data_IF_766932093376
#
_entry.id   IF_766932093376
#
_cell.length_a   1.000
_cell.length_b   1.000
_cell.length_c   1.000
_cell.angle_alpha   90.00
_cell.angle_beta   90.00
_cell.angle_gamma   90.00
#
_symmetry.space_group_name_H-M   'P 1'
#
loop_
_entity.id
_entity.type
_entity.pdbx_description
1 polymer ?
#
# COMPACT_ATOMS: atom_id res chain seq x y z
N UNK A 1 14.56 4.06 -26.58
CA UNK A 1 15.39 5.39 -25.79
C UNK A 1 15.02 5.64 -24.22
N UNK A 2 15.93 5.37 -23.25
CA UNK A 2 15.67 5.58 -21.90
C UNK A 2 15.59 7.19 -22.07
N UNK A 3 14.12 7.30 -21.20
CA UNK A 3 13.98 8.69 -20.87
C UNK A 3 14.52 9.35 -19.47
N UNK A 4 15.38 10.56 -19.34
CA UNK A 4 15.75 11.08 -17.99
C UNK A 4 14.83 11.27 -17.20
N UNK A 5 15.29 11.76 -16.05
CA UNK A 5 13.71 12.82 -15.16
C UNK A 5 15.00 13.36 -14.13
N UNK A 6 14.68 15.35 -13.84
CA UNK A 6 15.05 15.48 -13.01
C UNK A 6 14.73 15.12 -11.64
N UNK A 7 15.65 15.33 -10.68
CA UNK A 7 15.16 15.47 -9.46
C UNK A 7 13.38 15.44 -9.22
N UNK A 8 13.32 16.73 -9.45
CA UNK A 8 11.83 17.32 -9.03
C UNK A 8 10.61 16.39 -9.97
N UNK A 9 10.91 15.74 -11.46
CA UNK A 9 9.99 15.13 -11.74
C UNK A 9 10.17 13.61 -11.40
N UNK A 10 11.10 13.19 -11.25
CA UNK A 10 11.25 11.62 -10.33
C UNK A 10 10.75 11.58 -9.12
N UNK A 11 10.92 12.73 -8.20
CA UNK A 11 10.05 12.79 -6.21
C UNK A 11 8.90 13.23 -7.20
N UNK A 12 8.24 13.75 -7.97
CA UNK A 12 6.67 13.75 -8.53
C UNK A 12 6.20 12.26 -9.25
N UNK A 13 7.01 11.43 -9.77
CA UNK A 13 6.20 10.38 -10.33
C UNK A 13 6.47 9.35 -9.02
N UNK A 14 7.71 9.15 -8.22
CA UNK A 14 7.41 8.19 -6.96
C UNK A 14 6.70 8.35 -5.96
N UNK A 15 6.36 9.71 -5.95
CA UNK A 15 5.43 10.05 -4.89
C UNK A 15 6.45 10.50 -3.50
N UNK A 16 7.49 10.90 -3.13
CA UNK A 16 7.67 11.84 -2.46
C UNK A 16 8.89 13.07 -2.85
N UNK A 17 9.60 13.75 -1.15
CA UNK A 17 10.22 15.20 -1.86
C UNK A 17 11.66 14.69 -2.55
N UNK A 18 11.57 15.91 -3.36
CA UNK A 18 12.96 15.74 -4.02
C UNK A 18 14.31 15.65 -2.50
N UNK A 19 14.04 16.26 -1.45
CA UNK A 19 15.05 16.21 -0.44
C UNK A 19 15.40 14.70 0.24
N UNK A 20 13.98 13.87 0.22
CA UNK A 20 13.88 12.67 0.31
C UNK A 20 15.20 11.94 -0.58
N UNK A 21 14.50 12.02 -1.74
CA UNK A 21 15.63 11.51 -2.49
C UNK A 21 17.49 12.41 -2.82
N UNK A 22 17.87 13.30 -2.26
CA UNK A 22 18.96 14.00 -2.06
C UNK A 22 19.60 12.90 -0.65
N UNK A 23 18.92 12.62 0.53
CA UNK A 23 18.86 11.98 1.41
C UNK A 23 19.45 10.31 0.77
N UNK A 24 18.47 9.89 -0.28
CA UNK A 24 19.17 8.35 -0.63
C UNK A 24 20.19 8.20 -1.44
N UNK A 25 20.77 9.42 -1.90
CA UNK A 25 22.18 9.22 -2.54
C UNK A 25 22.67 9.55 -1.57
N UNK A 26 23.14 10.63 -0.64
CA UNK A 26 23.54 10.55 0.84
C UNK A 26 24.21 9.19 1.26
N UNK A 27 22.72 8.57 1.64
CA UNK A 27 22.71 7.03 2.20
C UNK A 27 23.28 5.83 1.33
N UNK A 28 23.18 5.80 -0.04
CA UNK A 28 24.09 5.10 -0.63
C UNK A 28 22.23 4.16 -0.90
N UNK A 29 20.87 4.69 -0.86
CA UNK A 29 19.87 3.82 -1.09
C UNK A 29 19.76 4.21 -2.49
N UNK A 30 19.94 4.82 -3.35
CA UNK A 30 19.64 5.57 -4.85
C UNK A 30 20.69 6.95 -5.27
N UNK A 31 21.46 6.54 -5.95
CA UNK A 31 22.30 7.53 -6.40
C UNK A 31 21.36 7.93 -7.75
N UNK A 32 21.19 8.44 -8.16
CA UNK A 32 21.39 9.51 -9.32
C UNK A 32 22.14 8.82 -10.86
N UNK A 33 21.29 8.62 -12.02
CA UNK A 33 22.02 7.96 -12.86
C UNK A 33 23.41 8.36 -13.38
N UNK A 34 23.22 10.23 -13.58
CA UNK A 34 24.19 10.73 -13.76
C UNK A 34 24.59 12.50 -12.75
N UNK A 35 24.70 12.91 -12.55
CA UNK A 35 24.92 14.43 -12.07
C UNK A 35 25.58 15.11 -13.34
N UNK A 36 25.10 16.60 -13.76
CA UNK A 36 25.83 17.63 -14.77
C UNK A 36 27.27 18.32 -14.01
N UNK A 37 27.80 18.67 -14.66
CA UNK A 37 28.83 19.83 -14.32
C UNK A 37 28.04 20.58 -13.14
N UNK A 38 26.72 21.21 -13.52
CA UNK A 38 26.57 22.20 -12.83
C UNK A 38 25.48 21.36 -10.95
N UNK A 39 25.96 20.15 -11.21
CA UNK A 39 25.12 19.08 -9.78
C UNK A 39 23.70 18.89 -9.26
N UNK A 40 22.85 19.34 -11.24
CA UNK A 40 21.74 18.63 -11.39
C UNK A 40 21.56 17.19 -11.59
N UNK A 41 20.98 16.31 -10.66
CA UNK A 41 20.64 15.34 -10.63
C UNK A 41 19.77 14.49 -11.69
N UNK A 42 20.14 13.67 -12.64
CA UNK A 42 19.17 13.17 -12.93
C UNK A 42 18.65 11.34 -12.84
N UNK A 43 17.72 10.63 -12.81
CA UNK A 43 17.18 9.46 -12.88
C UNK A 43 16.92 8.71 -14.21
N UNK A 44 16.85 7.89 -14.05
CA UNK A 44 16.90 6.84 -15.81
C UNK A 44 15.35 6.20 -15.36
N UNK A 45 14.23 5.82 -16.15
CA UNK A 45 13.75 4.53 -16.47
C UNK A 45 14.07 3.39 -15.60
N UNK A 46 14.71 2.97 -15.79
CA UNK A 46 15.25 1.63 -14.96
C UNK A 46 15.30 1.93 -13.45
N UNK A 47 16.16 2.97 -13.09
CA UNK A 47 15.87 3.45 -11.55
C UNK A 47 14.45 4.08 -11.33
N UNK A 48 14.02 4.55 -11.68
CA UNK A 48 12.08 4.15 -12.08
C UNK A 48 11.48 3.49 -11.43
N UNK A 49 11.82 2.14 -12.34
CA UNK A 49 11.43 1.05 -12.22
C UNK A 49 11.91 -0.08 -10.88
N UNK A 50 12.93 0.51 -10.32
CA UNK A 50 13.74 0.09 -9.32
C UNK A 50 13.13 0.48 -7.61
N UNK A 51 12.64 2.19 -7.79
CA UNK A 51 12.18 3.02 -6.46
C UNK A 51 10.36 2.89 -6.45
N UNK A 52 9.77 2.99 -7.87
CA UNK A 52 8.88 2.72 -7.71
C UNK A 52 8.45 1.16 -7.47
N UNK A 53 8.08 0.99 -6.38
CA UNK A 53 7.23 -0.10 -5.80
C UNK A 53 6.38 -0.48 -6.30
N UNK A 54 6.83 -1.41 -7.85
CA UNK A 54 5.34 -1.76 -8.38
C UNK A 54 4.57 -2.25 -7.29
N UNK A 55 3.43 -1.60 -6.38
CA UNK A 55 2.57 -2.12 -5.49
C UNK A 55 2.45 -3.19 -6.28
N UNK A 56 2.05 -4.67 -6.46
CA UNK A 56 1.48 -5.32 -7.39
C UNK A 56 0.39 -5.19 -7.68
N UNK A 57 -0.10 -4.67 -9.21
CA UNK A 57 -1.22 -4.43 -9.70
C UNK A 57 -2.19 -5.07 -8.75
N UNK A 58 -2.25 -6.72 -8.60
CA UNK A 58 -3.03 -7.61 -7.64
C UNK A 58 -3.13 -7.17 -6.52
N UNK A 59 -3.32 -6.05 -5.83
CA UNK A 59 -3.45 -5.50 -4.65
C UNK A 59 -4.97 -6.11 -4.25
N UNK A 60 -5.04 -6.55 -3.38
CA UNK A 60 -6.50 -7.32 -2.71
C UNK A 60 -7.36 -6.35 -1.49
N UNK A 61 -8.09 -5.93 -1.63
CA UNK A 61 -8.84 -4.59 -0.31
C UNK A 61 -9.61 -6.02 0.61
N UNK A 62 -8.50 -5.73 2.04
CA UNK A 62 -9.59 -6.48 3.02
C UNK A 62 -10.17 -5.84 3.94
N UNK A 63 -11.78 -6.22 4.72
CA UNK A 63 -12.46 -5.60 4.75
C UNK A 63 -12.62 -6.96 6.18
N UNK A 64 -11.95 -6.37 7.50
CA UNK A 64 -12.30 -6.92 8.91
C UNK A 64 -13.33 -6.24 9.31
N UNK A 65 -14.30 -7.31 9.46
CA UNK A 65 -15.70 -7.03 10.72
C UNK A 65 -15.70 -7.91 12.17
N UNK A 66 -15.81 -6.84 12.80
CA UNK A 66 -15.84 -7.95 14.19
C UNK A 66 -17.39 -7.46 15.82
N UNK A 67 -18.22 -8.27 15.63
CA UNK A 67 -18.91 -8.06 16.60
C UNK A 67 -17.88 -8.54 18.26
N UNK A 68 -18.87 -7.69 19.14
CA UNK A 68 -18.84 -8.12 20.59
C UNK A 68 -19.32 -9.75 20.86
N UNK A 69 -20.21 -10.26 20.05
CA UNK A 69 -21.49 -11.03 20.56
C UNK A 69 -21.63 -11.85 19.53
N UNK A 70 -22.64 -13.34 20.12
CA UNK A 70 -22.97 -14.07 19.41
C UNK A 70 -24.44 -13.38 18.75
N UNK A 71 -24.91 -12.93 19.73
CA UNK A 71 -26.27 -12.44 19.76
C UNK A 71 -26.48 -11.01 19.00
N UNK A 72 -25.72 -10.66 18.25
CA UNK A 72 -25.06 -9.80 16.95
C UNK A 72 -24.44 -10.00 15.95
N UNK A 73 -24.71 -11.52 15.43
CA UNK A 73 -24.28 -12.07 14.52
C UNK A 73 -24.90 -11.40 13.37
N UNK A 74 -26.46 -10.82 13.64
CA UNK A 74 -27.45 -10.81 12.21
C UNK A 74 -26.79 -9.49 11.95
N UNK A 75 -26.31 -8.55 13.08
CA UNK A 75 -25.83 -6.92 12.88
C UNK A 75 -24.40 -7.18 11.92
N UNK A 76 -23.48 -8.33 12.03
CA UNK A 76 -22.58 -8.39 11.78
C UNK A 76 -22.99 -8.84 9.98
N UNK A 77 -23.56 -9.89 9.94
CA UNK A 77 -23.42 -10.23 8.72
C UNK A 77 -24.33 -8.92 7.64
N UNK A 78 -25.50 -8.21 7.93
CA UNK A 78 -25.98 -7.24 7.43
C UNK A 78 -25.02 -6.02 7.20
N UNK A 79 -24.04 -5.81 7.96
CA UNK A 79 -23.13 -4.74 7.85
C UNK A 79 -21.91 -4.94 6.42
N UNK A 80 -21.67 -7.17 6.95
CA UNK A 80 -20.91 -6.82 5.39
C UNK A 80 -21.11 -7.11 4.25
N UNK A 81 -22.72 -7.63 4.58
CA UNK A 81 -23.48 -7.25 3.18
C UNK A 81 -23.44 -5.91 2.01
N UNK A 82 -23.77 -4.85 3.22
CA UNK A 82 -23.76 -3.18 3.09
C UNK A 82 -22.45 -3.18 2.26
N UNK A 83 -21.52 -3.46 2.89
CA UNK A 83 -19.78 -3.56 2.48
C UNK A 83 -19.80 -3.88 1.28
N UNK A 84 -19.87 -5.38 1.21
CA UNK A 84 -19.90 -6.16 -0.23
C UNK A 84 -20.58 -5.53 -1.23
N UNK A 85 -21.66 -5.06 -0.93
CA UNK A 85 -22.70 -4.50 -2.04
C UNK A 85 -21.82 -3.02 -2.52
N UNK A 86 -21.21 -2.23 -2.23
CA UNK A 86 -20.14 -1.13 -2.09
C UNK A 86 -18.99 -1.68 -2.85
N UNK A 87 -18.29 -2.44 -2.27
CA UNK A 87 -17.08 -2.90 -3.08
C UNK A 87 -17.03 -3.58 -4.11
N UNK A 88 -18.69 -4.35 -4.50
CA UNK A 88 -18.89 -5.22 -5.81
C UNK A 88 -19.10 -3.59 -6.75
N UNK A 89 -19.57 -2.86 -6.60
CA UNK A 89 -20.02 -1.99 -7.23
C UNK A 89 -18.67 -1.25 -7.57
N UNK A 90 -17.40 -1.48 -6.48
CA UNK A 90 -16.44 -0.44 -7.35
C UNK A 90 -14.98 -1.59 -7.93
N UNK A 91 -15.52 -2.70 -8.33
CA UNK A 91 -15.04 -3.40 -9.34
C UNK A 91 -13.61 -4.00 -8.61
N UNK A 92 -13.15 -3.53 -7.72
CA UNK A 92 -12.01 -3.53 -7.56
C UNK A 92 -11.52 -5.20 -6.65
N UNK A 93 -10.78 -6.08 -6.39
CA UNK A 93 -10.73 -7.21 -5.68
C UNK A 93 -11.16 -7.30 -4.45
N UNK A 94 -11.67 -7.55 -3.53
CA UNK A 94 -11.61 -7.63 -2.52
C UNK A 94 -12.11 -9.52 -1.34
N UNK A 95 -11.62 -8.85 -0.28
CA UNK A 95 -11.45 -10.18 0.64
C UNK A 95 -12.65 -9.76 2.28
N UNK A 96 -13.29 -10.47 2.72
CA UNK A 96 -13.83 -10.32 3.81
C UNK A 96 -13.51 -11.12 4.99
N UNK A 97 -13.01 -10.73 6.08
CA UNK A 97 -12.57 -11.18 7.51
C UNK A 97 -13.54 -10.63 8.27
N UNK A 98 -13.92 -11.95 8.97
CA UNK A 98 -14.53 -11.91 10.38
C UNK A 98 -14.45 -12.28 11.50
N UNK A 99 -14.45 -11.59 12.69
CA UNK A 99 -14.49 -12.09 14.28
C UNK A 99 -15.63 -11.95 14.91
N UNK A 100 -15.59 -12.83 15.83
CA UNK A 100 -16.69 -12.67 16.97
C UNK A 100 -16.49 -12.98 18.32
N UNK A 101 -16.04 -11.77 19.42
CA UNK A 101 -16.06 -12.41 20.54
C UNK A 101 -15.47 -10.61 21.38
N UNK A 102 -15.96 -10.65 22.32
CA UNK A 102 -15.49 -9.89 23.59
C UNK A 102 -13.95 -9.52 24.06
N UNK A 103 -13.73 -8.62 24.40
CA UNK A 103 -11.99 -7.88 24.44
C UNK A 103 -11.42 -7.73 23.47
N UNK A 104 -10.06 -7.68 23.56
CA UNK A 104 -9.53 -7.35 22.58
C UNK A 104 -8.20 -8.30 22.92
N UNK A 105 -8.50 -9.62 22.08
CA UNK A 105 -7.94 -10.45 21.86
C UNK A 105 -7.06 -11.05 20.81
N UNK A 106 -5.76 -11.25 20.34
CA UNK A 106 -4.37 -10.89 19.53
C UNK A 106 -4.50 -12.44 19.19
N UNK A 107 -5.66 -13.29 19.75
CA UNK A 107 -5.19 -14.80 19.28
C UNK A 107 -6.23 -15.36 18.58
N UNK A 108 -7.10 -14.39 18.09
CA UNK A 108 -8.50 -14.53 16.92
C UNK A 108 -8.06 -14.89 16.02
N UNK A 109 -8.39 -16.11 14.97
CA UNK A 109 -8.14 -16.68 13.87
C UNK A 109 -8.28 -15.54 12.59
N UNK A 110 -9.30 -14.46 12.80
CA UNK A 110 -9.78 -13.23 11.60
C UNK A 110 -8.69 -12.09 12.02
N UNK A 111 -8.57 -11.88 13.18
CA UNK A 111 -7.61 -10.80 13.35
C UNK A 111 -5.89 -11.54 13.49
N UNK A 112 -5.80 -12.56 13.17
CA UNK A 112 -4.57 -13.34 12.77
C UNK A 112 -4.67 -13.27 11.60
N UNK A 113 -5.35 -13.81 10.57
CA UNK A 113 -5.24 -13.69 9.33
C UNK A 113 -5.20 -12.22 8.62
N UNK A 114 -5.89 -11.26 9.27
CA UNK A 114 -5.71 -9.69 8.58
C UNK A 114 -4.61 -9.64 9.27
N UNK A 115 -3.61 -9.77 9.66
CA UNK A 115 -2.14 -9.78 10.36
C UNK A 115 -1.18 -9.87 9.61
N UNK A 116 -1.71 -11.49 9.25
CA UNK A 116 -0.66 -12.30 8.13
C UNK A 116 -0.91 -11.29 6.70
N UNK A 117 -1.90 -11.02 6.32
CA UNK A 117 -2.36 -10.97 4.87
C UNK A 117 -1.83 -8.86 4.75
N UNK A 118 -1.81 -8.65 5.88
CA UNK A 118 -1.13 -7.06 5.92
C UNK A 118 0.19 -6.62 5.92
N UNK A 119 1.43 -7.82 6.90
CA UNK A 119 2.11 -7.48 6.75
C UNK A 119 3.56 -7.79 5.88
#
# INVERSE_FOLDING_TARGET
MSKYYSIHEFSKIIGVSAQTLRNWDANGKLHPHHTTVNGYRYYSDEQLNQVINVKPKNRITIGYYRVSSHKQKDDLERQIDNVKTYLLAKGQPFEIISDIGSGINYKKKGLQELIRRIS
#
